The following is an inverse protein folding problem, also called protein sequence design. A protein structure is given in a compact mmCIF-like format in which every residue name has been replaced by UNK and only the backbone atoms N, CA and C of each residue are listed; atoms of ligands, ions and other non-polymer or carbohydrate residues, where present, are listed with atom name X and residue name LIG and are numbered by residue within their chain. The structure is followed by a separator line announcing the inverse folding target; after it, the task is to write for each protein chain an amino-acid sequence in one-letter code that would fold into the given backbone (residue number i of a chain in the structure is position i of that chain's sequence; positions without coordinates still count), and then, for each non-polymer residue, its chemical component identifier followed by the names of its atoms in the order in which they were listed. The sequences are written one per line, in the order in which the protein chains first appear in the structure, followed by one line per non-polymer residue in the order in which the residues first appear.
data_IF_032153407672
#
_entry.id   IF_032153407672
#
_cell.length_a   1.000
_cell.length_b   1.000
_cell.length_c   1.000
_cell.angle_alpha   90.00
_cell.angle_beta   90.00
_cell.angle_gamma   90.00
#
_symmetry.space_group_name_H-M   'P 1'
#
loop_
_entity.id
_entity.type
_entity.pdbx_description
1 polymer ?
#
# COMPACT_ATOMS: atom_id res chain seq x y z
N UNK A 1 -27.45 8.11 -10.84
CA UNK A 1 -26.78 7.42 -10.03
C UNK A 1 -26.86 7.94 -8.67
N UNK A 2 -27.25 7.71 -7.62
CA UNK A 2 -27.44 8.49 -6.41
C UNK A 2 -25.91 8.17 -5.73
N UNK A 3 -26.09 9.65 -4.94
CA UNK A 3 -24.21 10.02 -4.30
C UNK A 3 -24.36 9.31 -3.37
N UNK A 4 -25.33 9.07 -2.86
CA UNK A 4 -24.76 8.06 -1.29
C UNK A 4 -24.64 6.71 -2.01
N UNK A 5 -25.09 6.18 -2.75
CA UNK A 5 -24.42 4.70 -3.57
C UNK A 5 -23.30 4.82 -3.85
N UNK A 6 -22.64 6.02 -4.54
CA UNK A 6 -21.39 5.83 -4.77
C UNK A 6 -20.75 5.85 -3.79
N UNK A 7 -20.97 6.34 -2.64
CA UNK A 7 -20.20 6.63 -1.67
C UNK A 7 -20.08 4.90 -0.85
N UNK A 8 -20.86 5.11 -0.78
CA UNK A 8 -21.06 3.57 0.02
C UNK A 8 -20.60 2.19 -1.16
N UNK A 9 -20.64 2.71 -2.27
CA UNK A 9 -19.58 1.68 -2.80
C UNK A 9 -18.06 1.99 -2.92
N UNK A 10 -17.76 2.85 -3.15
CA UNK A 10 -16.18 3.40 -2.89
C UNK A 10 -15.98 2.80 -1.10
N UNK A 11 -16.52 3.09 -0.51
CA UNK A 11 -15.68 2.40 0.96
C UNK A 11 -15.94 1.35 0.99
N UNK A 12 -16.79 0.11 0.09
CA UNK A 12 -17.07 -1.41 -0.06
C UNK A 12 -15.70 -1.14 -0.12
N UNK A 13 -15.19 -0.89 -1.67
CA UNK A 13 -14.24 -1.22 -2.06
C UNK A 13 -12.71 -1.13 -1.51
N UNK A 14 -13.12 0.27 -0.74
CA UNK A 14 -11.73 0.06 0.23
C UNK A 14 -11.47 -0.71 1.31
N UNK A 15 -12.75 -0.71 1.85
CA UNK A 15 -12.57 -2.11 3.09
C UNK A 15 -12.30 -3.35 2.31
N UNK A 16 -12.83 -3.81 1.22
CA UNK A 16 -12.28 -5.09 0.79
C UNK A 16 -10.97 -5.01 0.32
N UNK A 17 -10.20 -4.22 0.03
CA UNK A 17 -8.77 -3.96 0.00
C UNK A 17 -7.62 -3.99 1.07
N UNK A 18 -8.46 -3.73 2.05
CA UNK A 18 -8.00 -3.10 3.24
C UNK A 18 -7.23 -4.51 3.74
N UNK A 19 -5.79 -4.44 4.26
CA UNK A 19 -4.83 -5.73 4.70
C UNK A 19 -4.27 -5.04 6.19
N UNK A 20 -3.65 -5.75 6.66
CA UNK A 20 -3.28 -5.23 8.18
C UNK A 20 -2.31 -4.52 8.08
N UNK A 21 -2.64 -2.84 8.33
CA UNK A 21 -1.83 -1.79 8.55
C UNK A 21 -1.77 -1.20 6.66
N UNK A 22 -1.95 -1.73 6.14
CA UNK A 22 -2.21 -0.97 4.31
C UNK A 22 -3.23 -1.93 3.45
N UNK A 23 -3.37 -1.21 2.42
CA UNK A 23 -4.47 -1.43 0.77
C UNK A 23 -3.75 -1.64 0.19
N UNK A 24 -3.99 -2.85 -0.78
CA UNK A 24 -3.81 -3.30 -1.90
C UNK A 24 -4.64 -2.42 -3.01
N UNK A 25 -4.20 -2.23 -3.91
CA UNK A 25 -4.56 -1.36 -5.07
C UNK A 25 -5.61 -2.33 -5.89
N UNK A 26 -5.44 -3.80 -5.75
CA UNK A 26 -6.62 -4.98 -6.42
C UNK A 26 -6.41 -5.85 -6.29
N UNK A 27 -7.60 -6.62 -5.66
CA UNK A 27 -7.60 -8.25 -4.78
C UNK A 27 -7.12 -9.20 -6.23
N UNK A 28 -6.63 -8.90 -6.99
CA UNK A 28 -6.47 -9.64 -8.04
C UNK A 28 -4.58 -9.93 -8.80
N UNK A 29 -4.02 -8.22 -8.67
CA UNK A 29 -3.06 -7.90 -9.46
C UNK A 29 -2.48 -7.72 -8.83
N UNK A 30 -2.82 -6.91 -7.52
CA UNK A 30 -1.40 -6.24 -7.13
C UNK A 30 -1.73 -6.54 -5.25
N UNK A 31 -1.14 -7.45 -5.06
CA UNK A 31 -1.49 -7.88 -3.63
C UNK A 31 -0.24 -7.27 -2.71
N UNK A 32 0.10 -6.44 -3.14
CA UNK A 32 1.24 -5.12 -2.02
C UNK A 32 0.53 -3.96 -1.97
N UNK A 33 1.50 -3.12 -0.74
CA UNK A 33 1.72 -1.84 -1.23
C UNK A 33 1.77 -1.11 -1.98
N UNK A 34 1.11 0.36 -2.24
CA UNK A 34 2.22 0.65 -3.59
C UNK A 34 1.87 1.93 -3.02
N UNK A 35 2.92 3.50 -3.00
CA UNK A 35 3.37 4.36 -2.99
C UNK A 35 2.53 5.07 -2.91
N UNK A 36 2.13 5.89 -4.22
CA UNK A 36 1.45 6.73 -4.88
C UNK A 36 0.29 5.99 -4.46
N UNK A 37 -0.50 5.00 -5.06
CA UNK A 37 -1.65 4.30 -4.94
C UNK A 37 -1.98 4.50 -3.05
N UNK A 38 -1.10 4.55 -2.36
CA UNK A 38 -1.31 4.32 -0.66
C UNK A 38 -1.59 5.64 -0.41
N UNK A 39 -0.84 6.98 -0.94
CA UNK A 39 -1.49 8.30 -1.22
C UNK A 39 -3.11 8.54 -1.28
N UNK A 40 -3.13 8.67 -2.35
CA UNK A 40 -4.73 8.59 -2.86
C UNK A 40 -5.81 7.73 -1.76
N UNK A 41 -5.61 6.00 -1.41
CA UNK A 41 -6.28 5.66 -0.39
C UNK A 41 -6.37 6.33 0.86
N UNK A 42 -5.17 7.00 1.34
CA UNK A 42 -4.80 7.56 2.36
C UNK A 42 -6.14 9.13 2.62
N UNK A 43 -6.24 9.75 1.49
CA UNK A 43 -7.06 11.23 0.92
C UNK A 43 -8.84 9.91 1.09
N UNK A 44 -8.67 8.77 0.66
CA UNK A 44 -10.22 7.90 0.67
C UNK A 44 -10.79 7.91 1.89
N UNK A 45 -9.54 7.12 2.61
CA UNK A 45 -10.21 6.95 4.30
C UNK A 45 -10.02 8.23 4.88
N UNK A 46 -9.14 9.56 4.76
CA UNK A 46 -9.54 10.17 5.51
C UNK A 46 -11.00 10.97 5.34
N UNK A 47 -11.58 10.99 4.68
CA UNK A 47 -13.50 11.23 4.52
C UNK A 47 -13.93 10.58 5.57
N UNK A 48 -13.91 9.09 6.19
CA UNK A 48 -14.45 8.48 6.95
C UNK A 48 -13.92 7.68 8.20
N UNK A 49 -12.47 7.65 8.20
CA UNK A 49 -11.54 6.61 8.89
C UNK A 49 -10.25 6.88 8.85
N UNK A 50 -10.03 8.48 10.08
CA UNK A 50 -8.79 9.24 10.20
C UNK A 50 -7.64 8.25 10.59
N UNK A 51 -8.27 7.23 11.73
CA UNK A 51 -6.95 6.53 12.06
C UNK A 51 -6.55 5.64 10.65
N UNK A 52 -7.50 4.81 10.20
CA UNK A 52 -7.13 4.09 9.09
C UNK A 52 -5.84 5.07 8.01
N UNK A 53 -6.18 5.81 7.52
CA UNK A 53 -5.55 7.12 6.98
C UNK A 53 -4.04 7.43 7.57
N UNK A 54 -4.08 7.18 8.64
CA UNK A 54 -3.00 7.98 9.16
C UNK A 54 -2.19 6.39 9.06
N UNK A 55 -2.79 4.84 10.02
CA UNK A 55 -2.05 4.16 9.53
C UNK A 55 -1.70 3.46 8.28
N UNK A 56 -2.16 3.67 7.13
CA UNK A 56 -2.11 3.39 5.30
C UNK A 56 -0.31 4.25 5.35
N UNK A 57 -0.79 5.50 5.55
CA UNK A 57 0.55 6.52 5.63
C UNK A 57 1.89 5.63 6.49
N UNK A 58 1.75 5.13 7.77
CA UNK A 58 2.54 5.71 8.41
C UNK A 58 3.47 3.89 8.32
N UNK A 59 2.54 2.88 7.36
CA UNK A 59 3.13 1.69 7.00
C UNK A 59 3.93 2.05 5.95
N UNK A 60 3.07 2.59 5.07
CA UNK A 60 4.51 3.31 3.57
C UNK A 60 5.86 3.83 4.16
N UNK A 61 6.08 4.91 5.05
CA UNK A 61 6.98 5.27 5.64
C UNK A 61 7.69 4.15 6.43
N UNK A 62 7.07 2.93 7.12
CA UNK A 62 7.98 2.33 7.61
C UNK A 62 9.20 1.75 6.63
N UNK A 63 8.82 1.33 5.54
CA UNK A 63 9.55 1.24 4.32
C UNK A 63 10.48 1.84 3.74
N UNK A 64 10.52 3.47 4.34
CA UNK A 64 11.81 4.33 4.22
C UNK A 64 13.09 3.90 4.77
N UNK A 65 14.40 4.04 3.63
CA UNK A 65 15.35 3.95 3.00
C UNK A 65 16.14 4.76 4.15
N UNK A 66 16.96 4.40 4.85
CA UNK A 66 18.30 5.10 5.25
C UNK A 66 18.51 6.51 4.49
N UNK A 67 18.32 6.89 3.36
CA UNK A 67 18.84 7.51 2.53
C UNK A 67 17.38 8.52 2.36
N UNK A 68 16.34 8.18 2.66
CA UNK A 68 14.59 9.05 2.87
C UNK A 68 14.21 8.76 1.76
N UNK A 69 14.34 8.08 0.82
CA UNK A 69 14.23 7.12 -0.47
C UNK A 69 12.59 6.20 0.14
N UNK A 70 11.44 6.64 0.13
CA UNK A 70 10.30 6.12 0.26
C UNK A 70 10.39 4.85 -0.99
N UNK A 71 10.33 3.67 -1.09
CA UNK A 71 9.63 2.97 -2.15
C UNK A 71 9.00 2.48 -2.98
N UNK A 72 8.77 2.25 -4.12
CA UNK A 72 7.27 2.68 -4.82
C UNK A 72 6.53 1.06 -4.27
N UNK A 73 7.18 0.28 -4.05
CA UNK A 73 6.27 -1.15 -3.49
C UNK A 73 6.65 -1.44 -2.43
N UNK A 74 5.91 -2.06 -1.23
CA UNK A 74 6.55 -2.32 0.29
C UNK A 74 5.94 -3.72 0.06
N UNK A 75 7.02 -4.47 -0.15
CA UNK A 75 6.49 -6.07 0.35
C UNK A 75 6.25 -6.76 1.38
N UNK A 76 5.37 -6.94 2.46
CA UNK A 76 4.57 -7.77 3.49
C UNK A 76 4.74 -9.12 3.54
N UNK A 77 4.53 -9.60 2.52
CA UNK A 77 4.77 -11.22 2.46
C UNK A 77 5.77 -11.91 1.54
N UNK A 78 6.97 -12.76 1.63
CA UNK A 78 7.15 -13.31 0.71
C UNK A 78 6.89 -14.87 0.18
N UNK A 79 5.77 -14.83 0.92
CA UNK A 79 4.78 -16.27 0.60
C UNK A 79 4.12 -15.57 -0.80
N UNK A 80 3.35 -14.29 -0.69
CA UNK A 80 2.92 -14.38 -1.65
C UNK A 80 3.52 -14.36 -3.19
N UNK A 81 3.53 -14.89 -4.37
CA UNK A 81 4.14 -15.09 -5.33
C UNK A 81 3.30 -14.92 -6.54
N UNK A 82 2.11 -14.23 -6.27
CA UNK A 82 1.24 -14.03 -7.57
C UNK A 82 1.57 -12.71 -8.61
N UNK A 83 2.84 -11.70 -8.13
CA UNK A 83 2.80 -10.90 -8.68
C UNK A 83 4.55 -10.57 -9.07
N UNK A 84 4.84 -10.45 -9.96
CA UNK A 84 6.47 -10.10 -10.25
C UNK A 84 6.60 -8.72 -11.40
N UNK A 85 7.55 -7.83 -10.98
CA UNK A 85 8.97 -8.36 -10.24
C UNK A 85 8.89 -8.50 -8.87
N UNK A 86 9.28 -9.56 -8.46
CA UNK A 86 8.97 -9.66 -6.89
C UNK A 86 9.99 -9.31 -6.21
N UNK A 87 9.61 -9.25 -4.49
CA UNK A 87 10.54 -8.85 -4.14
C UNK A 87 12.36 -9.82 -3.66
N UNK A 88 12.62 -10.82 -4.71
CA UNK A 88 13.65 -11.86 -5.10
C UNK A 88 13.97 -11.33 -5.76
N UNK A 89 13.60 -10.18 -6.68
CA UNK A 89 14.27 -9.57 -8.12
C UNK A 89 14.70 -8.55 -7.98
N UNK A 90 14.59 -7.51 -7.45
CA UNK A 90 14.52 -5.86 -7.49
C UNK A 90 16.41 -5.97 -7.16
N UNK A 91 16.93 -6.54 -6.53
CA UNK A 91 18.67 -6.78 -5.70
C UNK A 91 18.69 -5.12 -4.89
N UNK A 92 17.56 -4.31 -4.31
CA UNK A 92 17.72 -3.42 -3.90
C UNK A 92 19.04 -2.85 -3.06
N UNK A 93 19.68 -4.04 -2.49
CA UNK A 93 20.71 -3.65 -1.70
C UNK A 93 22.04 -3.13 -2.82
N UNK A 94 22.08 -3.08 -3.92
CA UNK A 94 22.63 -2.09 -4.81
C UNK A 94 22.89 -0.78 -4.31
N UNK A 95 21.63 -0.39 -4.08
CA UNK A 95 21.90 0.90 -3.26
C UNK A 95 22.10 0.86 -1.55
N UNK A 96 23.22 1.79 -1.12
CA UNK A 96 23.65 1.42 0.29
C UNK A 96 22.76 1.91 1.37
N UNK A 97 21.85 2.66 1.24
CA UNK A 97 20.32 3.36 2.01
C UNK A 97 19.19 1.75 2.03
N UNK A 98 19.56 1.20 1.12
CA UNK A 98 18.06 -0.10 1.42
C UNK A 98 18.23 -1.11 2.35
N UNK A 99 17.29 -1.64 2.88
CA UNK A 99 17.34 -2.23 4.39
C UNK A 99 17.58 -3.51 3.89
N UNK A 100 18.35 -3.77 4.90
CA UNK A 100 19.42 -5.43 5.27
C UNK A 100 18.44 -6.40 5.03
N UNK A 101 17.59 -6.98 4.01
CA UNK A 101 16.46 -7.28 4.18
C UNK A 101 15.22 -7.41 4.56
#
# INVERSE_FOLDING_TARGET
MDREFLRNQAKSILRANWRDGFTIPTGKLYPFQWNWDSGFVSIGLGHYTIEKAILEIGTLFSGQWANGMVPHILFHSEKEKSYFPNYDFWESQVNPGAPDK
#
